data_IF_990920088472
#
_entry.id   IF_990920088472
#
_cell.length_a   1.000
_cell.length_b   1.000
_cell.length_c   1.000
_cell.angle_alpha   90.00
_cell.angle_beta   90.00
_cell.angle_gamma   90.00
#
_symmetry.space_group_name_H-M   'P 1'
#
loop_
_entity.id
_entity.type
_entity.pdbx_description
1 polymer ?
#
# COMPACT_ATOMS: atom_id res chain seq x y z
N UNK A 1 5.04 14.16 3.18
CA UNK A 1 4.94 12.92 2.32
C UNK A 1 6.42 12.21 2.61
N UNK A 2 7.81 13.08 2.91
CA UNK A 2 9.12 12.06 3.25
C UNK A 2 8.97 11.58 4.20
N UNK A 3 8.88 12.29 5.46
CA UNK A 3 7.96 11.49 7.00
C UNK A 3 7.56 10.36 6.89
N UNK A 4 6.53 10.53 6.03
CA UNK A 4 5.46 9.23 5.86
C UNK A 4 5.98 8.21 5.30
N UNK A 5 6.95 8.50 4.09
CA UNK A 5 8.01 7.39 3.47
C UNK A 5 8.60 6.72 4.27
N UNK A 6 9.34 7.49 5.17
CA UNK A 6 10.71 6.70 5.91
C UNK A 6 9.86 6.13 7.29
N UNK A 7 8.63 6.26 7.58
CA UNK A 7 8.19 5.98 8.40
C UNK A 7 7.62 4.23 7.96
N UNK A 8 7.31 4.07 7.23
CA UNK A 8 6.87 3.57 5.89
C UNK A 8 8.03 2.36 5.82
N UNK A 9 9.04 2.97 5.36
CA UNK A 9 10.29 1.88 5.50
C UNK A 9 10.49 1.65 6.97
N UNK A 10 10.23 2.53 7.64
CA UNK A 10 11.11 1.73 8.83
C UNK A 10 9.95 0.73 10.06
N UNK A 11 8.62 0.66 8.94
CA UNK A 11 7.78 -0.37 9.75
C UNK A 11 8.20 -1.90 9.22
N UNK A 12 8.84 -2.15 8.01
CA UNK A 12 9.36 -3.65 7.37
C UNK A 12 10.61 -4.10 8.54
N UNK A 13 10.13 -5.13 8.57
CA UNK A 13 10.75 -6.27 9.63
C UNK A 13 12.30 -6.29 8.22
N UNK A 14 13.58 -6.39 9.25
CA UNK A 14 14.52 -7.04 8.49
C UNK A 14 14.28 -8.40 8.30
N UNK A 15 14.24 -8.87 7.23
CA UNK A 15 13.52 -10.34 6.41
C UNK A 15 14.25 -10.61 5.42
N UNK A 16 14.47 -11.84 5.09
CA UNK A 16 14.91 -12.50 3.62
C UNK A 16 13.74 -11.87 2.63
N UNK A 17 12.92 -12.04 2.62
CA UNK A 17 12.24 -11.21 1.74
C UNK A 17 10.76 -10.22 1.71
N UNK A 18 9.50 -10.26 2.96
CA UNK A 18 9.12 -9.48 2.94
C UNK A 18 9.64 -8.04 3.96
N UNK A 19 10.78 -7.92 3.15
CA UNK A 19 11.52 -6.31 3.59
C UNK A 19 11.50 -5.59 3.41
N UNK A 20 11.89 -4.17 3.55
CA UNK A 20 12.46 -2.68 2.69
C UNK A 20 12.72 -2.82 1.55
N UNK A 21 13.44 -3.89 1.03
CA UNK A 21 14.46 -4.25 -0.25
C UNK A 21 13.38 -4.87 -1.38
N UNK A 22 12.04 -5.40 -0.78
CA UNK A 22 11.15 -6.13 -1.71
C UNK A 22 10.31 -5.51 -2.25
N UNK A 23 9.69 -4.02 -1.19
CA UNK A 23 8.88 -3.01 -1.25
C UNK A 23 9.57 -2.14 -2.45
N UNK A 24 10.95 -1.61 -2.19
CA UNK A 24 11.58 -0.85 -3.29
C UNK A 24 11.66 -1.80 -4.87
N UNK A 25 12.46 -3.09 -4.95
CA UNK A 25 11.69 -4.18 -6.13
C UNK A 25 10.35 -3.85 -6.63
N UNK A 26 9.92 -3.44 -6.10
CA UNK A 26 8.17 -3.78 -6.42
C UNK A 26 8.11 -2.31 -7.12
N UNK A 27 7.96 -1.35 -6.55
CA UNK A 27 8.08 -0.22 -6.54
C UNK A 27 9.07 0.71 -8.08
N UNK A 28 10.22 0.05 -7.62
CA UNK A 28 11.04 -0.11 -8.78
C UNK A 28 10.54 -0.36 -10.44
N UNK A 29 10.39 -1.99 -9.95
CA UNK A 29 9.62 -3.02 -11.60
C UNK A 29 8.55 -2.00 -12.06
N UNK A 30 7.29 -1.71 -10.99
CA UNK A 30 5.96 -1.10 -11.38
C UNK A 30 6.42 0.61 -12.20
N UNK A 31 7.17 1.07 -11.59
CA UNK A 31 7.83 2.06 -12.47
C UNK A 31 8.47 2.09 -13.63
N UNK A 32 9.20 0.99 -14.07
CA UNK A 32 10.11 0.49 -15.21
C UNK A 32 8.65 -0.25 -15.91
N UNK A 33 8.07 -0.87 -15.96
CA UNK A 33 6.19 -1.39 -16.53
C UNK A 33 5.89 0.06 -16.94
N UNK A 34 5.33 0.66 -16.23
CA UNK A 34 4.59 2.00 -16.47
C UNK A 34 5.42 2.66 -17.91
N UNK A 35 6.56 2.93 -17.71
CA UNK A 35 6.93 3.78 -18.54
C UNK A 35 7.10 2.92 -20.04
N UNK A 36 7.53 1.59 -19.78
CA UNK A 36 7.83 0.65 -20.79
C UNK A 36 6.33 0.47 -21.86
N UNK A 37 5.26 0.02 -20.79
CA UNK A 37 4.05 0.03 -21.47
C UNK A 37 3.45 1.10 -22.03
N UNK A 38 4.31 2.26 -22.14
CA UNK A 38 3.46 3.93 -22.71
C UNK A 38 2.16 3.77 -21.34
N UNK A 39 1.84 3.30 -20.34
CA UNK A 39 0.78 3.52 -19.64
C UNK A 39 1.33 4.89 -18.40
N UNK A 40 2.80 4.99 -18.59
CA UNK A 40 3.00 6.35 -17.19
C UNK A 40 2.76 7.75 -18.87
N UNK A 41 2.88 7.34 -19.85
CA UNK A 41 2.43 8.45 -20.68
C UNK A 41 0.73 8.69 -20.52
N UNK A 42 -0.25 7.85 -20.76
CA UNK A 42 -1.40 7.69 -20.47
C UNK A 42 -1.70 8.56 -19.37
N UNK A 43 -1.57 8.14 -17.90
CA UNK A 43 -0.94 8.36 -16.78
C UNK A 43 -0.95 9.64 -16.36
N UNK A 44 -0.16 10.37 -17.25
CA UNK A 44 0.43 11.88 -17.27
C UNK A 44 -0.25 13.22 -16.40
N UNK A 45 -1.44 13.19 -16.97
CA UNK A 45 -2.85 14.47 -16.31
C UNK A 45 -3.38 13.59 -15.30
N UNK A 46 -2.87 12.38 -15.01
CA UNK A 46 -3.38 11.96 -13.76
C UNK A 46 -2.55 11.64 -12.43
N UNK A 47 -2.17 13.00 -11.87
CA UNK A 47 -0.92 12.52 -10.67
C UNK A 47 -1.39 11.99 -9.30
N UNK A 48 -2.39 11.71 -9.35
CA UNK A 48 -3.21 11.11 -8.05
C UNK A 48 -2.66 9.91 -8.54
N UNK A 49 -3.20 9.20 -9.52
CA UNK A 49 -3.61 7.93 -9.84
C UNK A 49 -1.85 7.08 -9.66
N UNK A 50 -1.09 7.77 -10.72
CA UNK A 50 0.34 7.46 -10.35
C UNK A 50 0.88 7.41 -9.03
N UNK A 51 0.46 8.32 -7.97
CA UNK A 51 0.98 8.30 -7.19
C UNK A 51 0.09 7.47 -5.81
N UNK A 52 -1.02 7.24 -6.31
CA UNK A 52 -1.50 5.74 -5.84
C UNK A 52 -1.13 4.41 -5.87
N UNK A 53 -0.71 4.68 -7.46
CA UNK A 53 0.37 3.34 -7.77
C UNK A 53 1.37 3.17 -7.07
N UNK A 54 1.61 4.19 -7.12
CA UNK A 54 3.77 4.04 -6.48
C UNK A 54 3.15 3.93 -5.10
N UNK A 55 2.35 4.46 -4.18
CA UNK A 55 2.28 4.54 -2.72
C UNK A 55 1.81 2.90 -2.41
N UNK A 56 1.01 2.49 -3.64
CA UNK A 56 0.19 1.02 -2.95
C UNK A 56 1.38 0.02 -3.49
N UNK A 57 2.54 0.05 -4.51
CA UNK A 57 3.43 -0.77 -4.16
C UNK A 57 4.45 -0.67 -3.17
N UNK A 58 4.82 0.55 -2.33
CA UNK A 58 5.75 1.04 -0.96
C UNK A 58 4.84 0.45 -0.02
N UNK A 59 3.34 0.00 0.14
CA UNK A 59 3.16 -0.12 1.19
C UNK A 59 2.34 -1.69 1.32
N UNK A 60 2.29 -2.47 -0.06
CA UNK A 60 1.42 -3.56 -0.21
C UNK A 60 1.98 -4.86 0.97
N UNK A 61 3.23 -4.78 1.38
CA UNK A 61 3.65 -5.58 2.67
C UNK A 61 3.79 -4.93 3.83
N UNK A 62 3.06 -4.26 4.38
CA UNK A 62 3.98 -2.98 5.16
C UNK A 62 3.55 -3.90 6.59
N UNK A 63 5.04 -3.77 7.76
CA UNK A 63 4.53 -5.09 8.74
C UNK A 63 4.07 -6.09 8.07
N UNK A 64 4.33 -7.00 7.23
CA UNK A 64 3.73 -8.31 6.93
C UNK A 64 4.02 -9.31 7.93
N UNK A 65 3.18 -10.10 8.30
CA UNK A 65 3.57 -11.16 9.20
C UNK A 65 4.00 -12.24 9.03
N UNK A 66 4.79 -12.30 8.06
CA UNK A 66 5.63 -13.52 7.68
C UNK A 66 5.77 -14.86 7.66
N UNK A 67 4.06 -15.29 7.53
CA UNK A 67 3.39 -16.30 7.41
C UNK A 67 2.19 -16.24 6.08
N UNK A 68 1.32 -17.01 6.02
CA UNK A 68 0.66 -16.93 5.01
C UNK A 68 -0.62 -16.57 5.64
N UNK A 69 -1.61 -16.24 4.82
CA UNK A 69 -2.99 -15.62 5.25
C UNK A 69 -3.85 -16.68 5.78
N UNK A 70 -3.23 -17.86 4.82
CA UNK A 70 -3.82 -20.00 5.75
C UNK A 70 -3.16 -19.95 6.70
N UNK A 71 -2.22 -20.00 6.61
CA UNK A 71 -1.23 -20.04 8.38
C UNK A 71 -2.03 -19.54 9.02
N UNK A 72 -2.24 -17.91 9.43
CA UNK A 72 -3.24 -17.19 10.21
C UNK A 72 -4.48 -17.33 10.38
N UNK A 73 -5.35 -18.11 9.26
CA UNK A 73 -6.43 -18.37 9.31
C UNK A 73 -6.74 -19.66 10.18
N UNK A 74 -5.91 -20.50 9.55
CA UNK A 74 -5.98 -22.17 10.36
C UNK A 74 -5.73 -21.49 12.25
N UNK A 75 -4.92 -21.09 12.53
CA UNK A 75 -4.28 -20.73 13.79
C UNK A 75 -5.59 -19.84 14.82
N UNK A 76 -6.57 -19.66 13.60
CA UNK A 76 -7.49 -18.78 14.36
C UNK A 76 -6.69 -17.22 15.38
N UNK A 77 -5.57 -16.93 14.04
CA UNK A 77 -4.61 -15.37 14.94
C UNK A 77 -5.65 -14.35 14.64
N UNK A 78 -4.95 -13.67 15.97
CA UNK A 78 -6.32 -12.14 15.89
C UNK A 78 -6.28 -11.28 14.72
N UNK A 79 -5.46 -11.53 14.11
CA UNK A 79 -5.36 -10.39 12.79
C UNK A 79 -6.34 -10.71 12.21
N UNK A 80 -6.61 -12.41 11.37
CA UNK A 80 -7.22 -13.09 10.72
C UNK A 80 -9.05 -12.91 11.27
N UNK A 81 -9.24 -12.87 13.00
CA UNK A 81 -10.13 -13.03 13.50
C UNK A 81 -10.39 -11.41 12.83
N UNK A 82 -9.66 -10.37 13.18
CA UNK A 82 -9.94 -9.04 12.72
C UNK A 82 -10.75 -8.63 11.48
N UNK A 83 -9.76 -9.35 10.18
CA UNK A 83 -10.15 -9.38 8.90
C UNK A 83 -11.41 -10.14 8.56
N UNK A 84 -12.01 -11.02 9.15
CA UNK A 84 -12.99 -12.26 8.85
C UNK A 84 -12.22 -13.39 7.60
N UNK A 85 -10.72 -13.49 7.76
CA UNK A 85 -10.07 -14.06 7.34
C UNK A 85 -9.75 -13.94 5.56
N UNK A 86 -9.85 -12.88 5.30
CA UNK A 86 -10.34 -12.21 4.02
C UNK A 86 -8.72 -11.56 4.05
N UNK A 87 -7.73 -11.43 2.63
CA UNK A 87 -6.46 -10.81 2.63
C UNK A 87 -6.13 -10.45 3.72
N UNK A 88 -5.58 -10.75 4.76
CA UNK A 88 -5.42 -10.99 6.10
C UNK A 88 -4.74 -9.96 6.23
N UNK A 89 -3.27 -10.09 5.73
CA UNK A 89 -1.63 -9.51 5.48
C UNK A 89 -1.86 -8.14 4.83
N UNK A 90 -2.94 -7.97 3.79
CA UNK A 90 -2.78 -6.94 2.75
C UNK A 90 -3.98 -6.14 3.73
N UNK A 91 -4.94 -6.42 4.10
CA UNK A 91 -5.86 -5.80 4.76
C UNK A 91 -5.26 -4.82 6.23
N UNK A 92 -4.22 -5.62 7.01
CA UNK A 92 -3.31 -5.64 7.57
C UNK A 92 -2.27 -3.77 7.47
N UNK A 93 -1.69 -4.53 6.51
CA UNK A 93 -1.07 -3.39 5.96
C UNK A 93 -1.61 -2.34 5.10
N UNK A 94 -3.10 -2.07 4.92
CA UNK A 94 -3.27 -1.40 4.76
C UNK A 94 -4.51 -0.87 5.84
N UNK A 95 -4.55 -1.49 7.10
CA UNK A 95 -5.12 -0.33 8.09
C UNK A 95 -4.42 0.51 8.40
N UNK A 96 -2.85 -0.31 8.65
CA UNK A 96 -1.71 0.77 9.80
C UNK A 96 -1.57 1.47 8.91
N UNK A 97 -0.97 1.15 7.28
CA UNK A 97 -0.70 2.99 6.99
C UNK A 97 -1.80 3.93 6.64
N UNK A 98 -3.03 3.19 6.81
CA UNK A 98 -3.95 4.56 6.57
C UNK A 98 -4.27 5.12 8.48
N UNK A 99 -3.52 4.34 9.21
CA UNK A 99 -3.75 5.06 10.79
C UNK A 99 -2.37 5.70 10.64
N UNK A 100 -1.16 5.41 10.37
CA UNK A 100 -0.42 6.23 9.98
C UNK A 100 -0.41 7.71 9.27
N UNK A 101 -1.14 7.69 8.22
CA UNK A 101 -1.21 9.11 7.62
C UNK A 101 -1.88 9.89 8.16
N UNK A 102 -3.23 9.42 9.68
CA UNK A 102 -4.14 10.24 10.47
C UNK A 102 -2.83 11.15 11.53
N UNK A 103 -1.67 10.72 11.42
CA UNK A 103 -0.75 11.38 12.00
C UNK A 103 -0.19 12.33 11.89
N UNK A 104 -0.39 13.82 12.99
CA UNK A 104 0.08 15.27 11.88
C UNK A 104 1.78 15.29 11.80
N UNK A 105 2.52 14.32 12.45
CA UNK A 105 3.87 14.40 11.44
C UNK A 105 3.63 13.53 10.29
N UNK A 106 3.20 12.64 9.70
CA UNK A 106 3.03 11.96 8.43
C UNK A 106 1.48 12.45 7.36
N UNK A 107 0.91 13.40 8.08
CA UNK A 107 -0.50 14.03 6.95
C UNK A 107 -0.08 14.62 5.77
N UNK A 108 0.57 13.85 4.57
CA UNK A 108 1.06 14.43 3.24
C UNK A 108 0.16 14.87 2.99
N UNK A 109 -1.64 13.85 2.93
CA UNK A 109 -2.50 14.97 2.19
C UNK A 109 -2.81 16.07 2.70
N UNK A 110 -3.13 16.55 3.84
CA UNK A 110 -3.26 17.86 3.96
C UNK A 110 -2.68 18.94 2.95
N UNK A 111 -1.37 18.58 3.16
CA UNK A 111 -0.38 19.66 2.04
C UNK A 111 -0.67 18.98 0.58
N UNK A 112 -0.52 17.64 0.05
CA UNK A 112 -0.88 17.64 -1.05
C UNK A 112 -2.07 18.04 -2.12
N UNK A 113 -3.20 17.73 -1.27
CA UNK A 113 -4.35 17.80 -1.39
C UNK A 113 -5.12 19.33 -0.90
N UNK A 114 -4.59 20.83 -1.21
CA UNK A 114 -5.32 21.63 -0.64
C UNK A 114 -6.85 22.27 -0.94
N UNK A 115 -7.40 21.89 -2.18
CA UNK A 115 -8.21 22.11 -2.84
C UNK A 115 -9.65 22.66 -2.11
N UNK A 116 -10.76 22.66 -2.80
CA UNK A 116 -11.86 21.91 -2.07
C UNK A 116 -12.54 20.27 -2.60
N UNK A 117 -11.58 20.02 -3.56
CA UNK A 117 -11.52 18.62 -3.91
C UNK A 117 -10.84 17.45 -2.73
N UNK A 118 -10.35 18.32 -1.53
CA UNK A 118 -9.69 17.16 -1.08
C UNK A 118 -9.73 16.22 -0.60
N UNK A 119 -10.63 15.97 -0.58
CA UNK A 119 -12.21 14.85 0.35
C UNK A 119 -12.06 13.45 -0.75
N UNK A 120 -12.01 14.31 -1.95
CA UNK A 120 -12.54 13.71 -3.36
C UNK A 120 -10.87 13.16 -3.92
N UNK A 121 -10.20 14.08 -3.67
CA UNK A 121 -8.22 13.60 -4.51
C UNK A 121 -8.51 12.30 -3.21
N UNK A 122 -8.50 12.83 -1.89
CA UNK A 122 -8.02 11.64 -0.95
C UNK A 122 -9.07 10.60 -1.03
N UNK A 123 -10.41 10.07 -1.10
CA UNK A 123 -10.99 9.38 -1.71
C UNK A 123 -10.94 8.51 -2.72
N UNK A 124 -10.34 9.12 -3.89
CA UNK A 124 -9.64 8.66 -5.10
C UNK A 124 -8.47 7.94 -4.80
N UNK A 125 -7.37 8.52 -4.40
CA UNK A 125 -6.19 7.99 -3.94
C UNK A 125 -5.92 6.82 -2.93
N UNK A 126 -7.08 6.83 -2.05
CA UNK A 126 -6.82 5.29 -1.19
C UNK A 126 -7.68 4.32 -1.89
N UNK A 127 -9.10 5.20 -2.53
CA UNK A 127 -9.89 3.70 -2.85
C UNK A 127 -8.61 2.84 -4.05
N UNK A 128 -7.72 3.50 -4.76
CA UNK A 128 -7.39 3.31 -6.00
C UNK A 128 -6.27 2.65 -5.18
N UNK A 129 -5.28 2.90 -3.93
CA UNK A 129 -4.41 2.54 -2.55
C UNK A 129 -5.06 0.87 -2.72
N UNK A 130 -6.25 0.96 -1.81
CA UNK A 130 -7.05 -0.46 -1.09
C UNK A 130 -7.49 -1.26 -2.24
N UNK A 131 -7.66 -1.03 -3.52
CA UNK A 131 -8.10 -1.71 -4.53
C UNK A 131 -6.23 -2.47 -5.06
N UNK A 132 -5.49 -1.58 -5.82
CA UNK A 132 -4.42 -2.12 -5.66
C UNK A 132 -3.36 -3.12 -4.31
N UNK A 133 -3.76 -2.82 -3.65
CA UNK A 133 -2.91 -3.68 -2.31
C UNK A 133 -3.49 -4.91 -2.01
N UNK A 134 -5.27 -4.87 -2.48
CA UNK A 134 -6.13 -6.10 -2.31
C UNK A 134 -6.10 -6.71 -3.35
N UNK A 135 -5.43 -6.23 -4.68
CA UNK A 135 -5.15 -6.99 -5.26
C UNK A 135 -3.84 -8.15 -5.83
N UNK A 136 -2.87 -7.88 -4.31
CA UNK A 136 -1.84 -8.41 -4.49
C UNK A 136 -2.04 -9.81 -2.80
N UNK A 137 -3.24 -9.98 -3.07
CA UNK A 137 -3.69 -11.61 -2.35
C UNK A 137 -3.46 -12.33 -3.65
N UNK A 138 -2.64 -13.34 -3.42
CA UNK A 138 -2.37 -14.21 -4.09
C UNK A 138 -4.00 -15.61 -4.42
N UNK A 139 -4.15 -15.64 -3.74
CA UNK A 139 -5.49 -16.36 -3.57
C UNK A 139 -6.59 -15.73 -4.91
N UNK A 140 -6.73 -14.78 -4.75
CA UNK A 140 -7.18 -14.00 -6.12
C UNK A 140 -6.51 -14.13 -7.52
N UNK A 141 -5.90 -14.23 -7.67
CA UNK A 141 -4.88 -14.13 -9.33
C UNK A 141 -5.78 -15.63 -10.32
N UNK A 142 -6.66 -16.19 -9.70
CA UNK A 142 -7.48 -16.81 -10.88
C UNK A 142 -9.04 -16.93 -10.18
#
# INVERSE_FOLDING_TARGET
MLSYVLAVEAGYADTLYHCKLHAADVMHRLTAVLKRSGIAEALSESPTETLSMLLAAAIHDYKHPRVSNQFLVHNEDPMALQFNDQAVAENYALRETRTLVRQPEYDFPSVLLQDDSQKDGWKKLAGMMQTTVLATDMSRHF
#
